data_IF_733294886355
#
_entry.id   IF_733294886355
#
_cell.length_a   1.000
_cell.length_b   1.000
_cell.length_c   1.000
_cell.angle_alpha   90.00
_cell.angle_beta   90.00
_cell.angle_gamma   90.00
#
_symmetry.space_group_name_H-M   'P 1'
#
loop_
_entity.id
_entity.type
_entity.pdbx_description
1 polymer ?
#
# COMPACT_ATOMS: atom_id res chain seq x y z
N UNK A 1 -46.08 -8.56 7.84
CA UNK A 1 -45.65 -7.51 6.44
C UNK A 1 -44.68 -7.20 6.12
N UNK A 2 -44.60 -8.14 5.36
CA UNK A 2 -42.96 -8.07 4.95
C UNK A 2 -43.08 -6.75 3.91
N UNK A 3 -41.86 -5.93 4.65
CA UNK A 3 -41.55 -4.64 4.25
C UNK A 3 -40.16 -4.66 3.46
N UNK A 4 -40.26 -4.29 2.16
CA UNK A 4 -39.41 -4.41 1.43
C UNK A 4 -38.42 -3.07 1.19
N UNK A 5 -37.46 -3.24 2.68
CA UNK A 5 -36.51 -2.59 2.38
C UNK A 5 -35.97 -1.94 1.10
N UNK A 6 -36.28 -0.77 0.47
CA UNK A 6 -35.96 -0.08 -0.97
C UNK A 6 -34.93 1.07 -0.58
N UNK A 7 -33.74 0.05 -0.86
CA UNK A 7 -32.27 0.45 -1.04
C UNK A 7 -32.29 1.15 -2.39
N UNK A 8 -31.82 2.56 -2.31
CA UNK A 8 -31.19 3.41 -3.25
C UNK A 8 -29.48 3.14 -3.05
N UNK A 9 -29.13 3.18 -4.74
CA UNK A 9 -27.57 3.25 -4.81
C UNK A 9 -27.65 4.11 -5.87
N UNK A 10 -26.65 4.73 -5.64
CA UNK A 10 -26.07 5.45 -6.43
C UNK A 10 -24.83 5.27 -7.09
N UNK A 11 -24.38 4.94 -7.90
CA UNK A 11 -23.17 4.68 -8.22
C UNK A 11 -22.16 5.88 -9.30
N UNK A 12 -21.58 6.89 -8.37
CA UNK A 12 -20.69 8.23 -8.67
C UNK A 12 -19.26 7.72 -9.63
N UNK A 13 -19.04 7.47 -10.82
CA UNK A 13 -17.78 7.58 -11.24
C UNK A 13 -16.98 9.28 -11.53
N UNK A 14 -16.61 9.31 -10.54
CA UNK A 14 -15.59 10.51 -11.11
C UNK A 14 -14.22 10.27 -11.39
N UNK A 15 -14.18 10.28 -12.62
CA UNK A 15 -12.56 10.25 -12.94
C UNK A 15 -12.20 11.77 -13.33
N UNK A 16 -11.68 12.16 -11.96
CA UNK A 16 -10.78 13.76 -12.39
C UNK A 16 -9.28 13.83 -13.06
N UNK A 17 -9.01 13.62 -13.79
CA UNK A 17 -7.80 13.90 -14.47
C UNK A 17 -7.21 15.44 -14.09
N UNK A 18 -6.03 15.17 -13.00
CA UNK A 18 -5.14 16.75 -12.58
C UNK A 18 -3.61 16.48 -12.90
N UNK A 19 -3.55 17.07 -13.50
CA UNK A 19 -2.08 17.28 -13.87
C UNK A 19 -1.29 17.98 -12.57
N UNK A 20 0.12 16.93 -12.96
CA UNK A 20 1.57 17.10 -12.17
C UNK A 20 1.73 18.41 -11.47
N UNK A 21 1.63 18.15 -10.09
CA UNK A 21 3.55 18.98 -9.40
C UNK A 21 3.76 18.26 -8.19
N UNK A 22 4.68 17.01 -8.04
CA UNK A 22 5.27 16.41 -6.88
C UNK A 22 4.98 17.00 -5.89
N UNK A 23 4.63 16.96 -4.67
CA UNK A 23 5.33 17.51 -3.01
C UNK A 23 6.45 15.90 -2.94
N UNK A 24 7.45 16.46 -1.77
CA UNK A 24 8.42 15.39 -1.32
C UNK A 24 7.54 14.57 -0.59
N UNK A 25 7.52 13.15 -0.49
CA UNK A 25 6.89 12.00 0.26
C UNK A 25 7.31 11.65 1.42
N UNK A 26 7.93 12.29 1.94
CA UNK A 26 8.64 12.11 3.67
C UNK A 26 8.61 12.83 4.81
N UNK A 27 7.21 14.13 4.30
CA UNK A 27 7.83 14.96 5.84
C UNK A 27 6.32 14.92 6.19
N UNK A 28 5.36 14.03 5.69
CA UNK A 28 3.92 14.13 6.06
C UNK A 28 3.37 13.21 7.18
N UNK A 29 3.84 12.21 7.78
CA UNK A 29 3.28 10.95 8.73
C UNK A 29 3.02 11.98 10.50
N UNK A 30 2.95 13.50 10.42
CA UNK A 30 2.77 13.74 11.84
C UNK A 30 1.59 14.68 11.87
N UNK A 31 1.07 14.89 11.14
CA UNK A 31 -0.07 15.61 10.85
C UNK A 31 -1.75 15.39 10.74
N UNK A 32 -2.17 15.33 12.49
CA UNK A 32 -3.17 15.60 12.23
C UNK A 32 -4.86 15.22 11.93
N UNK A 33 -5.31 14.26 11.94
CA UNK A 33 -6.84 13.53 11.82
C UNK A 33 -7.69 14.83 11.23
N UNK A 34 -8.02 14.86 10.55
CA UNK A 34 -8.78 15.91 9.65
C UNK A 34 -8.97 15.97 8.36
N UNK A 35 -9.89 14.95 7.64
CA UNK A 35 -10.78 15.58 6.34
C UNK A 35 -9.66 15.78 5.34
N UNK A 36 -8.66 15.42 4.85
CA UNK A 36 -7.49 15.85 3.76
C UNK A 36 -6.98 14.22 3.71
N UNK A 37 -7.37 13.39 4.03
CA UNK A 37 -6.22 12.29 3.92
C UNK A 37 -6.75 11.36 2.17
N UNK A 38 -7.79 12.13 1.71
CA UNK A 38 -8.17 11.45 0.46
C UNK A 38 -7.02 11.71 -0.78
N UNK A 39 -6.21 12.84 -0.34
CA UNK A 39 -5.31 13.41 -1.60
C UNK A 39 -4.45 12.27 -1.80
N UNK A 40 -3.83 11.20 -0.80
CA UNK A 40 -3.29 9.90 -1.56
C UNK A 40 -3.24 8.82 -1.88
N UNK A 41 -4.86 9.02 -2.24
CA UNK A 41 -5.46 7.29 -2.64
C UNK A 41 -5.50 7.42 -4.30
N UNK A 42 -5.22 6.40 -4.91
CA UNK A 42 -5.17 6.90 -6.64
C UNK A 42 -6.79 5.72 -6.80
N UNK A 43 -7.37 5.99 -7.98
CA UNK A 43 -8.16 5.57 -8.82
C UNK A 43 -9.71 5.11 -7.29
N UNK A 44 -9.92 6.33 -7.02
CA UNK A 44 -11.34 5.88 -6.13
C UNK A 44 -12.40 5.46 -6.79
N UNK A 45 -13.14 4.59 -6.47
CA UNK A 45 -14.48 4.05 -6.88
C UNK A 45 -15.41 4.27 -5.48
N UNK A 46 -16.27 5.10 -5.65
CA UNK A 46 -17.78 5.50 -4.58
C UNK A 46 -18.73 4.86 -4.98
N UNK A 47 -19.79 4.14 -3.93
CA UNK A 47 -20.83 3.86 -3.83
C UNK A 47 -21.74 4.64 -2.73
N UNK A 48 -22.84 5.09 -3.27
CA UNK A 48 -23.43 5.70 -2.06
C UNK A 48 -24.64 4.89 -1.92
N UNK A 49 -25.14 4.33 -0.45
CA UNK A 49 -26.25 3.45 0.18
C UNK A 49 -26.99 4.55 0.79
N UNK A 50 -28.17 4.61 1.14
CA UNK A 50 -29.39 5.34 1.44
C UNK A 50 -30.59 4.42 2.65
N UNK A 51 -30.14 4.22 3.64
CA UNK A 51 -31.64 3.81 4.21
C UNK A 51 -32.29 4.53 5.00
N UNK A 52 -33.59 4.22 5.09
CA UNK A 52 -34.51 5.38 5.92
C UNK A 52 -34.53 4.91 7.51
N UNK A 53 -34.83 5.69 8.40
CA UNK A 53 -34.80 5.18 9.84
C UNK A 53 -35.93 5.05 10.34
N UNK A 54 -36.37 5.02 11.20
CA UNK A 54 -37.36 4.70 12.19
C UNK A 54 -38.55 6.19 12.61
N UNK A 55 -37.32 7.07 12.75
CA UNK A 55 -37.91 8.38 12.70
C UNK A 55 -37.78 9.59 11.43
N UNK A 56 -38.41 8.80 10.67
CA UNK A 56 -38.40 9.29 9.40
C UNK A 56 -37.07 9.95 8.42
N UNK A 57 -35.53 9.67 9.28
CA UNK A 57 -34.34 10.63 8.70
C UNK A 57 -33.98 9.13 7.58
N UNK A 58 -32.80 9.64 6.95
CA UNK A 58 -31.80 8.95 6.34
C UNK A 58 -30.66 8.55 6.72
N UNK A 59 -30.05 7.37 6.80
CA UNK A 59 -28.95 7.26 7.45
C UNK A 59 -28.24 7.04 5.64
N UNK A 60 -26.98 7.68 5.77
CA UNK A 60 -26.03 7.36 4.41
C UNK A 60 -25.10 6.64 4.76
N UNK A 61 -24.77 5.79 3.73
CA UNK A 61 -23.38 4.76 3.99
C UNK A 61 -22.50 4.91 2.52
N UNK A 62 -21.62 5.09 2.46
CA UNK A 62 -20.47 5.57 1.58
C UNK A 62 -19.45 4.34 1.80
N UNK A 63 -19.34 3.95 0.66
CA UNK A 63 -18.27 2.92 0.17
C UNK A 63 -17.61 3.28 -0.80
N UNK A 64 -16.29 3.53 0.03
CA UNK A 64 -15.33 3.75 -1.01
C UNK A 64 -14.03 2.80 -1.08
N UNK A 65 -13.38 2.28 -2.66
CA UNK A 65 -12.51 1.61 -2.55
C UNK A 65 -11.81 2.36 -3.36
N UNK A 66 -10.13 1.98 -3.22
CA UNK A 66 -8.83 2.76 -3.86
C UNK A 66 -8.05 2.03 -3.59
N UNK A 67 -6.82 2.40 -4.68
CA UNK A 67 -5.73 2.40 -4.51
C UNK A 67 -4.70 2.73 -3.77
N UNK A 68 -3.29 2.35 -3.57
CA UNK A 68 -2.69 2.83 -2.76
C UNK A 68 -1.03 3.47 -3.23
N UNK A 69 -0.70 4.14 -3.22
CA UNK A 69 0.73 4.77 -3.20
C UNK A 69 1.74 3.81 -2.46
N UNK A 70 1.32 3.54 -1.69
CA UNK A 70 2.01 2.65 -1.02
C UNK A 70 2.63 1.17 -1.13
N UNK A 71 1.65 0.95 -2.07
CA UNK A 71 1.51 -0.80 -2.84
C UNK A 71 3.24 -0.98 -3.49
N UNK A 72 3.71 0.46 -3.63
CA UNK A 72 5.08 0.17 -4.66
C UNK A 72 5.81 0.98 -3.63
N UNK A 73 5.78 2.03 -2.80
CA UNK A 73 6.59 3.10 -1.95
C UNK A 73 7.66 2.17 -0.94
N UNK A 74 6.37 1.18 -0.38
CA UNK A 74 6.86 0.27 0.71
C UNK A 74 8.05 -0.46 0.55
N UNK A 75 7.08 -1.46 -0.63
CA UNK A 75 8.39 -2.21 -0.87
C UNK A 75 9.88 -2.19 -1.16
N UNK A 76 9.87 -0.47 -2.32
CA UNK A 76 11.11 0.12 -2.14
C UNK A 76 12.25 0.39 -1.30
N UNK A 77 11.35 0.89 -0.43
CA UNK A 77 11.81 1.77 0.87
C UNK A 77 12.59 0.06 1.85
N UNK A 78 11.20 -1.21 2.19
CA UNK A 78 12.54 -2.01 2.47
C UNK A 78 13.61 -2.90 2.00
N UNK A 79 13.13 -2.83 0.64
CA UNK A 79 14.50 -4.01 -0.25
C UNK A 79 15.78 -2.40 0.20
N UNK A 80 15.59 -1.01 -0.14
CA UNK A 80 16.79 -0.36 0.36
C UNK A 80 17.54 -0.61 2.04
N UNK A 81 16.62 -0.88 2.69
CA UNK A 81 16.54 -1.15 4.27
C UNK A 81 17.44 -2.35 4.34
N UNK A 82 17.17 -3.52 3.37
CA UNK A 82 17.41 -4.85 3.50
C UNK A 82 19.03 -5.15 2.85
N UNK A 83 19.03 -4.28 1.65
CA UNK A 83 20.14 -3.93 0.82
C UNK A 83 21.29 -3.50 2.30
N UNK A 84 20.98 -2.17 2.75
CA UNK A 84 21.79 -1.87 3.58
C UNK A 84 22.49 -2.46 4.57
N UNK A 85 21.80 -3.40 5.45
CA UNK A 85 21.47 -4.61 6.55
C UNK A 85 22.09 -5.75 6.17
N UNK A 86 22.30 -6.35 4.75
CA UNK A 86 22.93 -7.33 4.34
C UNK A 86 24.62 -6.46 4.42
N UNK A 87 24.79 -5.39 3.41
CA UNK A 87 25.66 -4.63 3.97
C UNK A 87 26.60 -4.55 5.04
N UNK A 88 26.18 -4.15 5.94
CA UNK A 88 26.84 -4.08 7.07
C UNK A 88 27.13 -5.02 7.71
N UNK A 89 25.98 -6.18 7.80
CA UNK A 89 26.57 -7.46 8.11
C UNK A 89 27.51 -8.12 7.19
N UNK A 90 27.72 -7.83 6.01
CA UNK A 90 29.15 -8.51 5.46
C UNK A 90 30.47 -7.48 5.95
N UNK A 91 29.96 -6.43 6.77
CA UNK A 91 31.15 -5.95 7.30
C UNK A 91 31.69 -6.09 8.31
N UNK A 92 30.59 -6.43 9.31
CA UNK A 92 31.17 -7.04 10.77
C UNK A 92 31.47 -8.44 10.43
N UNK A 93 31.53 -9.45 9.77
CA UNK A 93 31.82 -10.17 9.06
C UNK A 93 33.34 -10.15 9.00
N UNK A 94 33.64 -9.38 7.84
CA UNK A 94 35.34 -8.80 7.69
C UNK A 94 36.10 -8.48 8.53
N UNK A 95 35.49 -7.54 9.51
CA UNK A 95 36.04 -7.39 11.09
C UNK A 95 36.41 -8.45 12.17
N UNK A 96 35.89 -9.37 11.64
CA UNK A 96 35.91 -10.59 12.82
C UNK A 96 37.80 -11.01 12.60
N UNK A 97 38.68 -10.28 11.71
CA UNK A 97 39.87 -10.66 11.87
C UNK A 97 40.87 -11.99 11.65
N UNK A 98 41.28 -12.46 11.52
CA UNK A 98 42.25 -13.82 11.38
C UNK A 98 41.53 -14.94 11.43
N UNK A 99 40.58 -15.71 11.12
CA UNK A 99 40.08 -16.73 11.37
C UNK A 99 40.63 -18.68 10.97
N UNK A 100 40.62 -19.48 11.88
CA UNK A 100 41.10 -20.80 11.53
C UNK A 100 39.88 -20.87 10.25
N UNK A 101 40.76 -21.97 9.26
CA UNK A 101 40.61 -22.26 7.86
C UNK A 101 39.02 -22.64 7.64
N UNK A 102 38.73 -23.55 8.56
CA UNK A 102 37.45 -23.88 8.53
C UNK A 102 36.07 -22.94 9.00
N UNK A 103 36.63 -21.58 9.88
CA UNK A 103 35.78 -20.47 9.47
C UNK A 103 35.84 -19.57 8.88
N UNK A 104 36.54 -19.21 7.79
CA UNK A 104 37.24 -18.66 7.10
C UNK A 104 36.52 -19.26 5.83
N UNK A 105 36.85 -20.35 5.62
CA UNK A 105 35.30 -20.72 5.25
C UNK A 105 33.96 -20.50 4.65
N UNK A 106 33.54 -20.50 6.36
CA UNK A 106 32.38 -20.39 6.50
C UNK A 106 32.28 -18.46 6.28
N UNK A 107 32.94 -17.77 6.87
CA UNK A 107 32.68 -16.33 6.74
C UNK A 107 32.54 -16.21 5.08
N UNK A 108 33.47 -16.59 3.97
CA UNK A 108 33.22 -16.63 2.36
C UNK A 108 32.19 -17.03 2.28
N UNK A 109 31.13 -18.00 2.21
CA UNK A 109 29.83 -18.50 2.35
C UNK A 109 29.13 -17.59 2.72
N UNK A 110 29.14 -17.41 3.82
CA UNK A 110 28.24 -15.92 4.20
C UNK A 110 28.35 -14.81 3.53
N UNK A 111 29.37 -14.44 2.95
CA UNK A 111 29.63 -13.02 2.40
C UNK A 111 28.94 -13.28 1.05
N UNK A 112 29.38 -14.43 0.26
CA UNK A 112 29.08 -14.69 -0.79
C UNK A 112 27.30 -14.51 -0.99
N UNK A 113 26.54 -15.68 0.05
CA UNK A 113 25.22 -15.11 0.08
C UNK A 113 24.61 -14.13 0.52
N UNK A 114 25.16 -13.07 1.32
CA UNK A 114 24.51 -11.64 1.56
C UNK A 114 25.08 -10.94 0.07
N UNK A 115 25.88 -11.06 -0.40
CA UNK A 115 26.15 -10.19 -2.07
C UNK A 115 24.99 -10.86 -2.62
N UNK A 116 25.14 -12.23 -3.09
CA UNK A 116 23.99 -13.07 -3.88
C UNK A 116 22.14 -12.42 -3.86
N UNK A 117 22.40 -11.95 -2.40
CA UNK A 117 20.89 -11.19 -1.72
C UNK A 117 20.81 -10.06 -2.51
N UNK A 118 21.96 -8.91 -1.91
CA UNK A 118 22.28 -7.79 -2.37
C UNK A 118 21.72 -7.63 -4.08
N UNK A 119 22.59 -8.49 -4.58
CA UNK A 119 22.19 -8.37 -5.44
C UNK A 119 21.27 -8.55 -6.43
N UNK A 120 20.47 -9.69 -6.15
CA UNK A 120 18.63 -9.37 -5.86
C UNK A 120 17.71 -8.20 -5.89
N UNK A 121 18.16 -8.15 -4.46
CA UNK A 121 17.35 -7.12 -4.38
C UNK A 121 17.58 -5.90 -4.75
N UNK A 122 18.43 -5.21 -5.27
CA UNK A 122 19.20 -3.91 -6.29
C UNK A 122 18.28 -4.18 -7.40
N UNK A 123 18.54 -5.62 -8.54
CA UNK A 123 18.19 -5.96 -9.89
C UNK A 123 16.83 -5.67 -9.42
N UNK A 124 15.80 -5.95 -8.66
CA UNK A 124 14.53 -5.68 -8.10
C UNK A 124 13.95 -4.16 -8.05
N UNK A 125 14.63 -3.55 -7.37
CA UNK A 125 15.11 -2.30 -7.43
C UNK A 125 14.52 -0.98 -8.51
N UNK A 126 15.85 -1.90 -8.96
CA UNK A 126 15.78 -1.01 -10.48
C UNK A 126 14.60 -1.21 -11.13
N UNK A 127 13.77 -2.43 -11.73
CA UNK A 127 12.73 -2.74 -12.13
C UNK A 127 11.48 -1.76 -11.67
N UNK A 128 11.33 -1.81 -9.86
CA UNK A 128 10.62 -1.22 -9.36
C UNK A 128 10.68 0.42 -9.61
N UNK A 129 12.04 0.66 -9.75
CA UNK A 129 12.56 2.26 -9.98
C UNK A 129 11.92 2.79 -11.28
N UNK A 130 11.99 1.49 -12.05
CA UNK A 130 11.06 1.72 -13.70
C UNK A 130 9.87 1.88 -13.82
N UNK A 131 8.74 2.00 -13.14
CA UNK A 131 7.53 1.98 -12.91
C UNK A 131 7.27 3.07 -12.95
N UNK A 132 5.76 3.43 -13.55
CA UNK A 132 5.65 4.59 -13.52
C UNK A 132 5.30 5.26 -11.61
N UNK A 133 5.62 6.56 -11.07
CA UNK A 133 5.56 6.61 -9.52
C UNK A 133 4.14 7.06 -9.62
N UNK A 134 3.09 7.11 -11.06
CA UNK A 134 1.40 7.03 -10.70
C UNK A 134 1.22 5.18 -10.84
N UNK A 135 2.27 4.34 -10.69
CA UNK A 135 1.13 2.60 -10.41
C UNK A 135 1.32 2.57 -8.92
N UNK A 136 0.12 2.47 -8.18
CA UNK A 136 -0.56 1.86 -7.41
C UNK A 136 -1.25 0.91 -6.88
N UNK A 137 -1.22 -0.26 -7.77
CA UNK A 137 -1.93 -1.21 -7.58
C UNK A 137 -1.51 -2.55 -8.68
N UNK A 138 -0.54 -3.37 -8.28
CA UNK A 138 -0.04 -5.11 -8.83
C UNK A 138 -1.53 -5.89 -9.53
N UNK A 139 -1.44 -5.73 -10.55
CA UNK A 139 -3.09 -6.11 -11.19
C UNK A 139 -2.78 -8.15 -10.82
N UNK A 140 -3.71 -8.75 -10.67
CA UNK A 140 -3.61 -10.46 -10.52
C UNK A 140 -2.68 -11.18 -11.63
N UNK A 141 -3.22 -10.17 -12.57
CA UNK A 141 -2.37 -10.59 -14.24
C UNK A 141 -1.44 -11.10 -13.83
N UNK A 142 -0.76 -9.95 -13.17
CA UNK A 142 1.20 -10.10 -13.14
C UNK A 142 1.12 -10.87 -11.07
N UNK A 143 0.67 -11.27 -11.19
CA UNK A 143 0.98 -12.07 -9.85
C UNK A 143 2.43 -13.04 -10.23
N UNK A 144 2.36 -13.29 -11.14
CA UNK A 144 4.03 -14.51 -11.01
C UNK A 144 5.22 -13.59 -12.29
N UNK A 145 4.83 -12.01 -11.84
CA UNK A 145 5.83 -11.53 -12.34
C UNK A 145 7.21 -11.40 -11.08
N UNK A 146 8.22 -12.16 -11.72
CA UNK A 146 9.59 -11.86 -10.65
C UNK A 146 9.85 -10.78 -9.84
N UNK A 147 9.71 -9.58 -10.51
CA UNK A 147 9.91 -8.29 -10.72
C UNK A 147 8.97 -7.40 -9.53
N UNK A 148 8.16 -7.82 -9.62
CA UNK A 148 7.08 -7.62 -8.64
C UNK A 148 6.64 -8.16 -7.37
N UNK A 149 7.64 -9.21 -6.89
CA UNK A 149 7.44 -10.23 -5.77
C UNK A 149 6.79 -9.57 -4.24
N UNK A 150 7.98 -8.48 -4.37
CA UNK A 150 7.65 -7.82 -3.29
C UNK A 150 6.15 -6.77 -3.38
N UNK A 151 5.59 -6.33 -4.27
CA UNK A 151 4.57 -5.71 -4.46
C UNK A 151 3.42 -6.60 -4.22
N UNK A 152 2.51 -5.99 -3.34
CA UNK A 152 1.38 -6.80 -2.65
C UNK A 152 -0.11 -7.00 -4.17
N UNK A 153 -0.52 -8.17 -4.46
CA UNK A 153 -1.00 -8.47 -5.75
C UNK A 153 -2.74 -7.88 -4.91
N UNK A 154 -2.89 -7.27 -5.99
CA UNK A 154 -4.65 -6.30 -6.16
C UNK A 154 -4.74 -5.71 -4.73
N UNK A 155 -4.14 -4.88 -3.82
CA UNK A 155 -4.29 -4.73 -2.99
C UNK A 155 -4.75 -3.38 -2.74
N UNK A 156 -6.16 -3.25 -2.56
CA UNK A 156 -7.14 -1.51 -2.18
C UNK A 156 -7.61 -1.71 -1.17
N UNK A 157 -7.40 -0.22 -0.55
CA UNK A 157 -7.79 0.16 0.51
C UNK A 157 -9.70 0.75 0.70
N UNK A 158 -10.25 -0.31 1.09
CA UNK A 158 -11.44 0.03 1.53
C UNK A 158 -11.94 0.98 2.06
N UNK A 159 -12.80 1.86 2.19
CA UNK A 159 -13.47 3.01 3.21
C UNK A 159 -14.38 2.89 3.53
N UNK A 160 -15.69 2.73 4.72
CA UNK A 160 -17.04 2.95 4.94
C UNK A 160 -16.94 3.86 5.25
N UNK A 161 -17.75 4.99 5.55
CA UNK A 161 -18.52 6.15 6.37
C UNK A 161 -19.84 6.18 6.41
N UNK A 162 -20.43 5.81 7.39
CA UNK A 162 -22.09 5.87 7.67
C UNK A 162 -22.00 7.70 8.27
N UNK A 163 -23.03 8.56 7.94
CA UNK A 163 -23.28 9.54 7.65
C UNK A 163 -25.19 9.77 8.35
N UNK A 164 -25.34 10.19 9.41
CA UNK A 164 -26.89 10.34 9.72
C UNK A 164 -27.36 11.94 9.55
N UNK A 165 -28.24 11.88 9.32
CA UNK A 165 -28.92 13.30 9.16
C UNK A 165 -28.47 14.21 9.81
N UNK A 166 -27.81 14.04 11.17
CA UNK A 166 -27.54 15.21 11.84
C UNK A 166 -25.77 15.80 11.27
N UNK A 167 -25.62 15.01 10.33
CA UNK A 167 -24.24 14.88 10.08
C UNK A 167 -22.87 14.94 11.28
N UNK A 168 -23.82 14.15 12.82
CA UNK A 168 -23.09 14.23 14.03
C UNK A 168 -22.10 13.35 14.29
N UNK A 169 -22.94 12.43 13.80
CA UNK A 169 -22.17 10.89 13.63
C UNK A 169 -21.30 10.45 12.75
N UNK A 170 -20.45 10.16 12.30
CA UNK A 170 -19.51 9.74 11.80
C UNK A 170 -18.90 8.90 11.97
N UNK A 171 -18.59 7.46 11.22
CA UNK A 171 -18.00 6.62 11.71
C UNK A 171 -17.69 6.13 10.82
N UNK A 172 -15.85 5.98 10.94
CA UNK A 172 -15.21 5.43 9.57
C UNK A 172 -14.93 4.13 10.06
N UNK A 173 -14.63 3.09 8.93
CA UNK A 173 -13.77 1.86 8.98
C UNK A 173 -12.86 1.78 7.69
N UNK A 174 -11.80 1.51 8.01
CA UNK A 174 -10.90 1.19 6.99
C UNK A 174 -9.89 -0.30 6.56
N UNK A 175 -10.34 -0.74 6.01
CA UNK A 175 -9.88 -2.69 5.71
C UNK A 175 -9.03 -2.47 4.30
N UNK A 176 -8.58 -3.23 4.35
CA UNK A 176 -7.19 -3.75 3.50
C UNK A 176 -7.28 -4.82 2.77
N UNK A 177 -7.86 -4.67 1.35
CA UNK A 177 -8.44 -5.97 0.96
C UNK A 177 -7.25 -6.40 -0.01
N UNK A 178 -6.54 -7.56 -0.43
CA UNK A 178 -6.19 -8.70 -1.18
C UNK A 178 -6.90 -9.28 -1.77
N UNK A 179 -7.44 -8.98 -3.13
CA UNK A 179 -8.34 -9.65 -3.88
C UNK A 179 -7.62 -10.72 -4.70
N UNK A 180 -7.12 -12.10 -4.40
CA UNK A 180 -6.69 -13.14 -4.83
C UNK A 180 -7.20 -13.58 -6.48
#
# INVERSE_FOLDING_TARGET
MDGKVKIQIEEENEEKTSEDKSPDLCAGLHASVHHKETTLLCAPLQRVYRFPTEDQRWLTVRDELSETPLSFSLPRQLLRVLVHEHRTRIQEIKDLGELPPQWERRRCDVIEHCNNLIGSYQETLVQLDRLSASCCLKLSSSKSDKHLQFVPTNLHSQRMEVITSDNTSEQRFLLFHIFD
#
